data_IF_764975167315
#
_entry.id   IF_764975167315
#
_cell.length_a   1.000
_cell.length_b   1.000
_cell.length_c   1.000
_cell.angle_alpha   90.00
_cell.angle_beta   90.00
_cell.angle_gamma   90.00
#
_symmetry.space_group_name_H-M   'P 1'
#
loop_
_entity.id
_entity.type
_entity.pdbx_description
1 polymer ?
#
# COMPACT_ATOMS: atom_id res chain seq x y z
N UNK A 1 4.73 2.40 1.03
CA UNK A 1 4.69 1.01 2.16
C UNK A 1 4.06 0.97 3.30
N UNK A 2 2.76 1.34 3.06
CA UNK A 2 1.44 1.31 4.14
C UNK A 2 0.51 -0.13 4.04
N UNK A 3 0.64 -0.23 3.23
CA UNK A 3 -0.99 -1.11 2.76
C UNK A 3 -0.57 -2.69 2.36
N UNK A 4 0.88 -2.69 2.27
CA UNK A 4 1.48 -3.88 1.63
C UNK A 4 2.79 -4.24 2.25
N UNK A 5 2.99 -3.97 3.59
CA UNK A 5 4.24 -3.91 3.95
C UNK A 5 4.25 -4.31 5.91
N UNK A 6 4.97 -5.83 6.31
CA UNK A 6 5.16 -5.89 7.32
C UNK A 6 6.79 -6.09 7.93
N UNK A 7 6.77 -5.22 8.84
CA UNK A 7 8.45 -4.56 9.10
C UNK A 7 9.07 -6.05 9.45
N UNK A 8 8.68 -6.93 10.34
CA UNK A 8 9.04 -8.17 10.43
C UNK A 8 9.83 -8.96 9.39
N UNK A 9 8.68 -9.06 8.43
CA UNK A 9 8.67 -10.31 7.00
C UNK A 9 9.62 -9.14 6.10
N UNK A 10 8.96 -8.09 5.39
CA UNK A 10 9.18 -7.67 4.31
C UNK A 10 10.65 -6.74 4.37
N UNK A 11 11.17 -6.06 5.66
CA UNK A 11 12.22 -5.36 5.22
C UNK A 11 13.67 -6.62 5.26
N UNK A 12 14.59 -6.24 5.01
CA UNK A 12 15.88 -7.15 4.73
C UNK A 12 16.72 -5.81 5.10
N UNK A 13 17.38 -5.92 5.58
CA UNK A 13 18.28 -5.29 6.04
C UNK A 13 19.74 -5.87 5.67
N UNK A 14 20.78 -5.59 4.62
CA UNK A 14 21.82 -5.92 4.07
C UNK A 14 22.90 -5.11 4.92
N UNK A 15 23.61 -5.92 5.78
CA UNK A 15 24.38 -5.05 6.75
C UNK A 15 26.15 -4.42 5.81
N UNK A 16 26.95 -3.63 6.10
CA UNK A 16 28.10 -3.73 5.45
C UNK A 16 28.44 -4.04 4.15
N UNK A 17 27.36 -3.45 3.26
CA UNK A 17 27.62 -3.55 2.17
C UNK A 17 28.17 -1.81 1.42
N UNK A 18 28.95 -1.74 0.35
CA UNK A 18 29.33 -0.91 -0.44
C UNK A 18 28.42 0.41 -0.57
N UNK A 19 28.89 1.69 -0.10
CA UNK A 19 27.99 2.71 -0.67
C UNK A 19 28.66 3.54 -1.68
N UNK A 20 28.05 5.02 -1.32
CA UNK A 20 28.75 5.60 -1.91
C UNK A 20 29.34 6.86 -1.65
N UNK A 21 30.20 7.77 -1.76
CA UNK A 21 31.57 8.19 -1.25
C UNK A 21 30.95 9.95 -0.37
N UNK A 22 29.81 9.96 -1.32
CA UNK A 22 28.93 11.37 -1.04
C UNK A 22 28.19 11.25 0.02
N UNK A 23 27.48 10.23 0.22
CA UNK A 23 26.44 10.25 1.34
C UNK A 23 26.91 10.26 2.72
N UNK A 24 26.79 11.62 3.30
CA UNK A 24 27.41 11.50 4.67
C UNK A 24 26.84 10.61 5.72
N UNK A 25 25.72 10.12 5.61
CA UNK A 25 25.32 8.95 6.62
C UNK A 25 25.82 7.78 6.25
N UNK A 26 27.24 7.16 5.76
CA UNK A 26 27.72 6.16 5.16
C UNK A 26 29.37 6.60 5.86
N UNK A 27 29.49 6.65 7.31
CA UNK A 27 30.33 6.85 8.10
C UNK A 27 30.39 6.03 9.89
N UNK A 28 31.44 5.64 10.01
CA UNK A 28 31.67 4.97 11.08
C UNK A 28 30.99 5.81 12.54
N UNK A 29 30.81 7.23 12.45
CA UNK A 29 30.32 8.48 13.28
C UNK A 29 29.01 7.97 13.48
N UNK A 30 28.24 7.88 12.11
CA UNK A 30 26.80 7.64 12.14
C UNK A 30 26.22 6.53 12.26
N UNK A 31 26.72 5.20 12.35
CA UNK A 31 26.68 3.42 12.79
C UNK A 31 27.65 3.35 12.91
N UNK A 32 28.01 2.93 14.34
CA UNK A 32 29.38 1.95 15.00
C UNK A 32 29.33 0.68 14.60
N UNK A 33 28.31 0.34 13.84
CA UNK A 33 28.43 -0.93 12.88
C UNK A 33 29.10 -0.87 11.57
N UNK A 34 29.65 0.16 11.08
CA UNK A 34 30.40 -0.14 10.14
C UNK A 34 31.74 -0.12 10.57
N UNK A 35 32.09 -0.94 9.43
CA UNK A 35 34.14 -1.06 9.29
C UNK A 35 34.33 0.21 8.75
N UNK A 36 34.23 0.48 7.79
CA UNK A 36 34.90 1.62 7.12
C UNK A 36 33.79 2.73 6.59
N UNK A 37 34.37 4.35 6.15
CA UNK A 37 34.03 5.26 6.04
C UNK A 37 33.15 4.64 4.54
N UNK A 38 32.14 5.09 3.31
CA UNK A 38 31.80 4.48 2.50
C UNK A 38 30.96 3.20 2.52
N UNK A 39 30.87 2.64 3.67
CA UNK A 39 30.39 1.49 3.44
C UNK A 39 29.05 1.59 4.31
N UNK A 40 27.96 0.98 4.07
CA UNK A 40 26.43 1.49 4.72
C UNK A 40 25.24 0.34 4.88
N UNK A 41 24.80 0.14 5.57
CA UNK A 41 23.21 -0.98 5.70
C UNK A 41 22.24 -0.34 4.43
N UNK A 42 22.32 -1.45 3.35
CA UNK A 42 21.25 -1.21 2.72
C UNK A 42 19.85 -1.57 2.91
N UNK A 43 18.74 -1.45 2.41
CA UNK A 43 17.48 -1.84 3.00
C UNK A 43 16.82 -2.23 1.76
N UNK A 44 16.32 -3.45 1.58
CA UNK A 44 15.06 -3.93 0.65
C UNK A 44 13.39 -3.73 1.59
N UNK A 45 12.91 -3.68 0.59
CA UNK A 45 11.62 -3.04 1.33
C UNK A 45 10.84 -3.88 0.25
N UNK A 46 10.16 -4.94 0.75
CA UNK A 46 9.42 -5.52 -0.34
C UNK A 46 7.92 -5.53 0.24
N UNK A 47 7.51 -4.05 -0.99
CA UNK A 47 6.28 -4.06 -0.49
C UNK A 47 5.04 -4.67 -1.69
N UNK A 48 5.50 -5.30 -2.48
CA UNK A 48 4.76 -6.73 -3.52
C UNK A 48 3.30 -7.39 -2.59
N UNK A 49 2.71 -7.97 -3.22
CA UNK A 49 1.58 -8.44 -2.58
C UNK A 49 2.25 -9.77 -2.85
N UNK A 50 2.16 -10.87 -1.66
CA UNK A 50 2.24 -12.82 -1.77
C UNK A 50 1.76 -12.88 -2.88
N UNK A 51 2.43 -14.08 -4.19
CA UNK A 51 1.40 -14.25 -4.93
C UNK A 51 -0.20 -14.70 -5.02
N UNK A 52 0.06 -15.62 -3.58
CA UNK A 52 -1.22 -16.39 -3.13
C UNK A 52 -2.08 -15.60 -2.53
N UNK A 53 -2.13 -14.14 -2.30
CA UNK A 53 -2.72 -13.28 -1.72
C UNK A 53 -3.39 -12.04 -2.80
N UNK A 54 -2.60 -12.03 -3.81
CA UNK A 54 -3.30 -11.40 -5.02
C UNK A 54 -4.28 -10.80 -4.97
N UNK A 55 -5.05 -11.29 -4.92
CA UNK A 55 -7.17 -11.06 -5.34
C UNK A 55 -7.22 -10.53 -4.09
N UNK A 56 -6.90 -10.56 -2.62
CA UNK A 56 -7.08 -9.61 -1.85
C UNK A 56 -6.79 -8.57 -1.73
N UNK A 57 -5.85 -8.00 -2.06
CA UNK A 57 -5.09 -6.94 -2.37
C UNK A 57 -5.34 -6.06 -3.67
N UNK A 58 -6.66 -6.11 -4.17
CA UNK A 58 -7.14 -5.16 -5.19
C UNK A 58 -7.29 -3.80 -4.81
N UNK A 59 -7.05 -3.11 -5.82
CA UNK A 59 -7.02 -1.82 -5.42
C UNK A 59 -8.74 -1.59 -5.60
N UNK A 60 -9.59 -0.49 -5.31
CA UNK A 60 -11.06 -0.08 -5.81
C UNK A 60 -10.72 0.20 -6.98
N UNK A 61 -11.70 -0.60 -7.77
CA UNK A 61 -12.12 -0.21 -9.40
C UNK A 61 -13.07 1.10 -9.53
N UNK A 62 -12.60 2.37 -10.40
CA UNK A 62 -13.35 2.88 -10.58
C UNK A 62 -14.12 2.70 -11.53
N UNK A 63 -15.30 3.46 -12.44
CA UNK A 63 -15.54 3.46 -13.40
C UNK A 63 -14.95 4.20 -14.34
N UNK A 64 -14.07 3.84 -15.58
CA UNK A 64 -13.98 5.01 -16.61
C UNK A 64 -14.76 6.29 -16.63
N UNK A 65 -14.77 7.47 -15.83
CA UNK A 65 -15.80 8.61 -16.52
C UNK A 65 -15.30 8.88 -18.12
N UNK A 66 -16.01 8.79 -18.36
CA UNK A 66 -15.72 10.29 -19.76
C UNK A 66 -15.87 11.45 -19.50
N UNK A 67 -14.36 11.95 -19.74
CA UNK A 67 -13.60 13.34 -19.43
C UNK A 67 -14.68 14.20 -20.28
N UNK A 68 -15.56 14.75 -19.92
CA UNK A 68 -16.54 15.87 -20.20
C UNK A 68 -15.77 16.86 -20.01
N UNK A 69 -15.45 17.66 -21.32
CA UNK A 69 -14.03 19.00 -21.00
C UNK A 69 -15.28 20.41 -20.63
N UNK A 70 -15.60 19.98 -19.69
CA UNK A 70 -16.43 20.61 -18.59
C UNK A 70 -16.56 20.65 -16.79
N UNK A 71 -15.39 21.12 -16.57
CA UNK A 71 -15.60 21.27 -14.74
C UNK A 71 -16.59 22.30 -14.63
N UNK A 72 -17.41 21.86 -13.68
CA UNK A 72 -18.16 23.33 -14.05
C UNK A 72 -17.39 24.66 -13.45
N UNK A 73 -17.78 25.90 -13.76
CA UNK A 73 -16.86 26.64 -13.38
C UNK A 73 -17.31 27.20 -11.94
N UNK A 74 -17.07 26.98 -11.21
CA UNK A 74 -17.63 26.95 -9.62
C UNK A 74 -17.24 28.07 -8.71
N UNK A 75 -17.84 28.94 -8.50
CA UNK A 75 -18.46 30.18 -7.93
C UNK A 75 -18.69 29.79 -6.73
N UNK A 76 -18.90 28.56 -6.06
CA UNK A 76 -19.55 27.97 -5.50
C UNK A 76 -19.07 27.67 -4.08
N UNK A 77 -19.08 28.78 -3.02
CA UNK A 77 -18.18 28.42 -1.98
C UNK A 77 -19.19 27.42 -0.99
N UNK A 78 -18.20 26.52 -0.26
CA UNK A 78 -18.07 25.01 0.35
C UNK A 78 -19.20 25.53 1.44
N UNK A 79 -20.69 24.96 1.08
CA UNK A 79 -21.67 25.35 2.18
C UNK A 79 -21.08 23.84 2.36
N UNK A 80 -20.86 22.80 3.56
CA UNK A 80 -21.59 21.99 4.47
C UNK A 80 -21.63 20.72 3.83
N UNK A 81 -20.70 19.64 4.50
CA UNK A 81 -20.73 18.47 3.99
C UNK A 81 -22.28 17.85 4.93
N UNK A 82 -23.08 17.39 4.13
CA UNK A 82 -24.27 16.53 4.30
C UNK A 82 -23.92 15.39 4.05
N UNK A 83 -24.19 14.51 5.34
CA UNK A 83 -23.89 13.06 5.72
C UNK A 83 -25.26 12.92 5.24
N UNK A 84 -26.14 11.96 4.12
CA UNK A 84 -26.82 10.54 4.67
C UNK A 84 -26.33 9.54 3.22
N UNK A 85 -26.58 8.27 3.25
CA UNK A 85 -26.64 7.49 2.30
C UNK A 85 -25.74 6.14 1.94
N UNK A 86 -25.72 5.40 2.86
CA UNK A 86 -25.30 3.67 3.02
C UNK A 86 -25.25 3.27 1.42
N UNK A 87 -24.09 2.90 1.28
CA UNK A 87 -24.00 2.07 0.37
C UNK A 87 -22.83 0.96 0.88
N UNK A 88 -23.91 -0.28 1.06
CA UNK A 88 -23.03 -1.45 1.50
C UNK A 88 -22.20 -1.92 0.64
N UNK A 89 -21.12 -2.10 1.52
CA UNK A 89 -20.03 -3.30 0.70
C UNK A 89 -20.77 -4.38 0.82
N UNK A 90 -20.90 -5.23 -0.28
CA UNK A 90 -21.50 -6.33 -0.62
C UNK A 90 -20.52 -7.24 -0.23
N UNK A 91 -20.52 -8.03 1.19
CA UNK A 91 -19.96 -9.04 1.52
C UNK A 91 -20.35 -9.97 1.04
N UNK A 92 -19.67 -10.57 -0.26
CA UNK A 92 -20.32 -11.88 -0.46
C UNK A 92 -20.10 -12.87 0.02
N UNK A 93 -21.46 -13.57 0.69
CA UNK A 93 -21.97 -14.92 0.92
C UNK A 93 -21.56 -15.58 0.80
N UNK A 94 -20.70 -16.68 1.05
CA UNK A 94 -20.57 -17.65 0.43
C UNK A 94 -21.96 -18.87 0.84
N UNK A 95 -22.89 -18.71 -0.07
CA UNK A 95 -24.16 -19.78 -0.04
C UNK A 95 -23.47 -21.36 0.14
N UNK A 96 -24.11 -21.63 1.11
CA UNK A 96 -24.46 -23.37 1.06
C UNK A 96 -25.30 -23.85 0.32
N UNK A 97 -24.84 -24.48 -0.51
CA UNK A 97 -26.29 -25.61 -1.55
C UNK A 97 -26.71 -26.49 -1.21
N UNK A 98 -27.89 -26.37 -1.23
CA UNK A 98 -28.48 -27.41 -1.36
C UNK A 98 -29.50 -28.79 -0.35
N UNK A 99 -30.83 -28.84 -0.50
CA UNK A 99 -31.50 -30.17 -0.27
C UNK A 99 -32.84 -30.05 0.44
N UNK A 100 -33.92 -29.68 -0.41
CA UNK A 100 -35.22 -30.10 -0.42
C UNK A 100 -35.55 -31.60 0.33
N UNK A 101 -36.03 -32.05 1.22
CA UNK A 101 -36.65 -33.41 1.18
C UNK A 101 -37.76 -32.97 1.83
N UNK A 102 -39.02 -33.01 0.69
CA UNK A 102 -40.62 -33.41 1.51
C UNK A 102 -40.90 -35.06 1.56
N UNK A 103 -40.73 -35.99 2.49
CA UNK A 103 -41.94 -36.44 3.09
C UNK A 103 -41.87 -36.77 4.26
#
# INVERSE_FOLDING_TARGET
MVTRFQADQDLRVLAEREGFPLDPSQHTGYSRSLSADGRTAKAVFDCTVPYAQRDRFRRPRFIRAVASRTAPASSATPSLIRAVGSAAYPIRNVGSGGGCVTK
#
